data_IF_628495244248
#
_entry.id   IF_628495244248
#
_cell.length_a   1.000
_cell.length_b   1.000
_cell.length_c   1.000
_cell.angle_alpha   90.00
_cell.angle_beta   90.00
_cell.angle_gamma   90.00
#
_symmetry.space_group_name_H-M   'P 1'
#
loop_
_entity.id
_entity.type
_entity.pdbx_description
1 polymer ?
#
# COMPACT_ATOMS: atom_id res chain seq x y z
N UNK A 1 14.78 0.46 -1.86
CA UNK A 1 13.84 -1.25 -1.35
C UNK A 1 14.51 -2.08 -1.36
N UNK A 2 14.94 -2.55 0.01
CA UNK A 2 15.73 -4.20 0.32
C UNK A 2 14.75 -4.98 0.01
N UNK A 3 14.27 -6.49 -0.47
CA UNK A 3 13.74 -7.27 -0.78
C UNK A 3 14.28 -8.46 -0.23
N UNK A 4 13.88 -8.64 1.15
CA UNK A 4 14.11 -9.74 1.75
C UNK A 4 13.21 -11.13 1.94
N UNK A 5 13.93 -12.02 1.16
CA UNK A 5 13.43 -13.29 0.86
C UNK A 5 13.57 -14.22 2.44
N UNK A 6 12.41 -14.33 2.84
CA UNK A 6 12.46 -15.06 4.32
C UNK A 6 11.59 -16.28 4.48
N UNK A 7 12.03 -17.49 4.95
CA UNK A 7 11.34 -18.75 4.87
C UNK A 7 10.34 -18.51 6.36
N UNK A 8 10.66 -17.75 7.39
CA UNK A 8 10.36 -17.66 8.58
C UNK A 8 8.76 -16.48 9.04
N UNK A 9 9.11 -15.18 8.12
CA UNK A 9 8.01 -14.23 7.81
C UNK A 9 7.81 -14.11 6.63
N UNK A 10 6.27 -14.11 6.13
CA UNK A 10 5.24 -14.03 6.89
C UNK A 10 4.57 -15.44 7.80
N UNK A 11 4.10 -15.51 8.82
CA UNK A 11 3.44 -16.72 8.72
C UNK A 11 1.74 -17.13 8.45
N UNK A 12 2.29 -18.02 7.16
CA UNK A 12 1.20 -18.79 6.78
C UNK A 12 -0.41 -18.35 6.37
N UNK A 13 -0.70 -17.24 6.53
CA UNK A 13 -2.10 -16.32 6.24
C UNK A 13 -2.13 -14.74 5.30
N UNK A 14 -0.33 -14.60 5.09
CA UNK A 14 0.11 -13.42 4.32
C UNK A 14 1.22 -13.90 2.68
N UNK A 15 0.73 -13.38 1.65
CA UNK A 15 1.99 -14.06 0.81
C UNK A 15 3.45 -12.67 1.30
N UNK A 16 2.97 -11.67 1.32
CA UNK A 16 4.17 -10.44 1.39
C UNK A 16 3.54 -9.97 2.61
N UNK A 17 4.42 -8.83 3.59
CA UNK A 17 3.95 -7.79 4.42
C UNK A 17 5.82 -6.84 4.15
N UNK A 18 5.02 -5.81 3.93
CA UNK A 18 6.25 -4.15 4.25
C UNK A 18 6.30 -3.80 5.30
N UNK A 19 6.98 -3.88 5.77
CA UNK A 19 7.49 -2.89 7.42
C UNK A 19 8.89 -2.45 6.82
N UNK A 20 8.84 -1.11 7.01
CA UNK A 20 9.51 0.26 7.06
C UNK A 20 10.66 0.10 5.90
N UNK A 21 9.88 -0.43 4.19
CA UNK A 21 10.47 -0.04 3.39
C UNK A 21 11.28 -1.67 2.83
N UNK A 22 11.01 -1.96 3.72
CA UNK A 22 11.61 -3.80 3.49
C UNK A 22 10.06 -4.62 3.24
N UNK A 23 10.08 -5.39 2.04
CA UNK A 23 9.34 -5.96 1.33
C UNK A 23 9.79 -7.27 1.69
N UNK A 24 8.75 -8.07 2.74
CA UNK A 24 9.33 -9.62 3.06
C UNK A 24 8.18 -10.84 2.46
N UNK A 25 8.77 -11.22 1.36
CA UNK A 25 7.95 -11.98 0.23
C UNK A 25 8.44 -13.32 0.97
N UNK A 26 7.08 -14.35 0.64
CA UNK A 26 7.55 -15.96 0.88
C UNK A 26 8.10 -16.28 -0.32
N UNK A 27 9.29 -17.25 -0.68
CA UNK A 27 9.91 -17.93 -1.15
C UNK A 27 8.81 -17.99 -2.66
N UNK A 28 8.52 -17.38 -3.68
CA UNK A 28 7.91 -17.60 -4.94
C UNK A 28 6.93 -16.90 -4.96
N UNK A 29 7.19 -15.47 -4.39
CA UNK A 29 6.25 -14.32 -4.97
C UNK A 29 6.86 -14.11 -6.20
N UNK A 30 6.32 -14.10 -7.64
CA UNK A 30 6.83 -13.54 -8.57
C UNK A 30 6.63 -12.01 -7.99
N UNK A 31 7.91 -11.38 -8.43
CA UNK A 31 7.91 -9.67 -8.20
C UNK A 31 7.70 -9.31 -9.70
N UNK A 32 6.64 -8.79 -10.08
CA UNK A 32 6.49 -8.21 -10.93
C UNK A 32 6.78 -6.56 -10.99
N UNK A 33 6.83 -5.74 -12.12
CA UNK A 33 6.82 -4.59 -12.42
C UNK A 33 6.13 -3.29 -11.62
N UNK A 34 4.67 -3.82 -11.56
CA UNK A 34 3.77 -3.38 -11.14
C UNK A 34 3.50 -3.29 -9.83
N UNK A 35 4.15 -4.35 -8.65
CA UNK A 35 4.75 -4.89 -7.75
C UNK A 35 5.68 -3.75 -7.43
N UNK A 36 6.69 -3.84 -7.97
CA UNK A 36 7.63 -2.95 -7.43
C UNK A 36 7.10 -1.53 -8.05
N UNK A 37 6.17 -1.34 -8.23
CA UNK A 37 5.81 0.05 -8.37
C UNK A 37 5.04 0.72 -7.61
N UNK A 38 4.20 -0.26 -7.16
CA UNK A 38 2.98 -0.16 -5.96
C UNK A 38 4.25 -0.26 -4.43
N UNK A 39 5.27 -0.60 -4.59
CA UNK A 39 5.94 -0.52 -3.29
C UNK A 39 6.92 0.94 -3.61
N UNK A 40 7.00 1.56 -4.38
CA UNK A 40 7.76 2.54 -4.87
C UNK A 40 7.09 3.77 -4.36
N UNK A 41 5.21 3.78 -4.53
CA UNK A 41 4.81 4.77 -4.26
C UNK A 41 4.41 4.93 -2.56
N UNK A 42 4.47 3.63 -1.81
CA UNK A 42 4.65 3.42 -0.34
C UNK A 42 5.83 4.01 -0.11
N UNK A 43 7.11 4.15 -0.68
CA UNK A 43 7.86 4.40 -0.12
C UNK A 43 8.20 6.34 -0.22
N UNK A 44 7.17 6.53 -1.28
CA UNK A 44 6.97 8.01 -1.15
C UNK A 44 6.41 8.49 -0.20
N UNK A 45 5.08 7.66 -0.15
CA UNK A 45 4.14 8.23 0.79
C UNK A 45 5.18 8.08 2.66
N UNK A 46 5.38 7.26 2.37
CA UNK A 46 6.67 7.62 3.86
C UNK A 46 7.32 8.59 4.39
N UNK A 47 8.13 8.59 2.71
CA UNK A 47 8.67 10.18 3.27
C UNK A 47 8.32 11.10 3.48
N UNK A 48 7.03 11.11 2.76
CA UNK A 48 6.43 12.40 2.88
C UNK A 48 5.68 12.58 4.44
N UNK A 49 5.37 11.42 4.47
CA UNK A 49 4.60 11.64 6.02
C UNK A 49 5.66 11.23 7.26
N UNK A 50 6.86 11.42 7.03
CA UNK A 50 7.61 10.41 7.62
C UNK A 50 7.06 8.74 8.28
N UNK A 51 8.53 8.03 8.30
CA UNK A 51 7.71 6.43 8.48
C UNK A 51 7.01 6.22 9.70
N UNK A 52 7.55 7.09 10.80
CA UNK A 52 6.79 6.97 11.92
C UNK A 52 5.16 7.56 12.18
N UNK A 53 4.80 8.49 11.27
CA UNK A 53 3.32 8.73 11.07
C UNK A 53 3.00 7.85 10.07
N UNK A 54 3.44 7.89 8.94
CA UNK A 54 2.76 6.74 7.90
C UNK A 54 2.23 5.71 8.82
N UNK A 55 2.97 4.61 9.75
CA UNK A 55 2.55 3.75 10.48
C UNK A 55 1.33 3.85 11.18
N UNK A 56 1.27 5.39 12.09
CA UNK A 56 0.47 5.36 12.90
C UNK A 56 -0.40 5.77 12.29
N UNK A 57 -0.77 6.81 11.07
CA UNK A 57 -1.76 6.52 10.74
C UNK A 57 -2.35 5.87 9.52
N UNK A 58 -1.69 4.96 8.84
CA UNK A 58 -2.24 3.46 8.33
C UNK A 58 -3.07 2.79 9.32
N UNK A 59 -2.48 2.58 11.16
CA UNK A 59 -3.00 1.72 11.81
C UNK A 59 -4.08 2.40 12.26
N UNK A 60 -4.35 3.60 12.49
CA UNK A 60 -5.68 4.59 12.58
C UNK A 60 -6.58 4.31 11.57
N UNK A 61 -6.41 4.61 10.19
CA UNK A 61 -7.28 4.66 9.17
C UNK A 61 -7.62 3.16 9.17
N UNK A 62 -6.66 2.01 8.92
CA UNK A 62 -7.58 1.03 9.14
C UNK A 62 -8.23 0.08 10.44
N UNK A 63 -8.15 0.57 11.84
CA UNK A 63 -9.32 0.97 12.69
C UNK A 63 -10.49 1.45 12.27
N UNK A 64 -10.91 2.86 11.95
CA UNK A 64 -11.53 3.26 11.53
C UNK A 64 -12.64 2.76 10.35
N UNK A 65 -11.40 1.85 9.31
CA UNK A 65 -12.48 1.14 8.22
C UNK A 65 -12.67 -0.33 8.70
N UNK A 66 -12.34 -0.80 9.82
CA UNK A 66 -12.78 -2.05 10.33
C UNK A 66 -14.13 -2.47 10.12
N UNK A 67 -15.08 -1.69 11.20
CA UNK A 67 -16.80 -1.77 10.41
C UNK A 67 -16.93 -1.01 8.95
N UNK A 68 -16.13 -0.99 8.35
CA UNK A 68 -17.01 -0.78 6.82
C UNK A 68 -16.68 -2.34 6.48
N UNK A 69 -17.54 -2.57 4.96
CA UNK A 69 -17.71 -3.36 4.09
C UNK A 69 -16.74 -3.89 3.38
N UNK A 70 -16.18 -4.82 2.92
CA UNK A 70 -14.91 -5.51 2.50
C UNK A 70 -13.14 -5.87 3.51
N UNK A 71 -12.52 -5.47 2.69
CA UNK A 71 -11.02 -5.51 3.47
C UNK A 71 -10.83 -4.15 3.99
N UNK A 72 -10.74 -4.21 5.33
CA UNK A 72 -10.24 -2.80 5.76
C UNK A 72 -8.97 -2.48 5.42
N UNK A 73 -8.13 -3.08 5.16
CA UNK A 73 -6.79 -3.01 4.20
C UNK A 73 -7.21 -1.91 2.82
N UNK A 74 -7.91 -2.68 2.09
CA UNK A 74 -7.89 -2.69 0.57
C UNK A 74 -8.36 -0.90 0.51
N UNK A 75 -8.88 -0.65 1.84
CA UNK A 75 -10.14 0.86 1.79
C UNK A 75 -9.16 1.52 2.51
N UNK A 76 -7.85 1.73 2.82
CA UNK A 76 -6.65 2.37 3.19
C UNK A 76 -6.55 3.40 2.22
N UNK A 77 -6.73 4.71 2.35
CA UNK A 77 -5.95 5.69 1.43
C UNK A 77 -4.51 5.44 0.76
N UNK A 78 -3.79 5.01 1.52
CA UNK A 78 -2.59 4.66 0.70
C UNK A 78 -2.39 3.50 -0.37
N UNK A 79 -3.13 2.53 0.01
CA UNK A 79 -2.99 1.33 -0.58
C UNK A 79 -4.08 1.17 -1.85
N UNK A 80 -4.93 2.55 -1.70
CA UNK A 80 -6.02 2.59 -2.92
C UNK A 80 -4.96 3.45 -4.06
N UNK A 81 -4.41 4.34 -3.25
CA UNK A 81 -3.13 5.16 -4.41
C UNK A 81 -2.15 4.14 -4.89
N UNK A 82 -1.71 3.39 -4.31
CA UNK A 82 -0.72 2.50 -4.54
C UNK A 82 -1.54 1.91 -5.72
N UNK A 83 -2.87 1.02 -5.16
CA UNK A 83 -3.08 0.21 -6.33
C UNK A 83 -3.57 0.65 -7.58
N UNK A 84 -4.19 2.11 -7.51
CA UNK A 84 -4.44 2.85 -8.64
C UNK A 84 -3.38 2.65 -9.50
N UNK A 85 -2.40 3.30 -9.32
CA UNK A 85 -1.27 3.74 -9.80
C UNK A 85 0.19 2.75 -10.01
N UNK A 86 -0.76 1.55 -9.64
CA UNK A 86 1.06 0.68 -9.75
C UNK A 86 1.40 0.24 -11.11
N UNK A 87 0.22 0.07 -12.35
CA UNK A 87 0.78 -0.11 -13.79
C UNK A 87 0.78 1.06 -14.33
N UNK A 88 1.48 2.36 -13.81
CA UNK A 88 1.61 3.35 -13.94
C UNK A 88 2.90 3.87 -13.90
N UNK A 89 4.37 3.25 -15.07
CA UNK A 89 5.71 3.51 -14.20
C UNK A 89 6.12 5.32 -13.69
N UNK A 90 4.92 5.79 -14.89
CA UNK A 90 5.71 7.52 -14.23
C UNK A 90 4.93 8.24 -13.62
N UNK A 91 4.06 7.29 -12.91
CA UNK A 91 3.30 8.03 -11.31
C UNK A 91 4.42 8.83 -10.77
N UNK A 92 5.26 8.30 -10.23
CA UNK A 92 6.20 8.93 -9.18
C UNK A 92 6.70 10.30 -9.62
N UNK A 93 6.71 10.63 -11.02
CA UNK A 93 7.32 11.70 -11.49
C UNK A 93 6.47 13.11 -11.46
N UNK A 94 5.10 12.37 -11.98
CA UNK A 94 3.68 13.49 -11.81
C UNK A 94 3.26 13.92 -10.95
N UNK A 95 3.37 12.72 -9.61
CA UNK A 95 2.59 12.26 -8.67
C UNK A 95 3.14 13.79 -7.80
N UNK A 96 1.34 14.69 -7.40
CA UNK A 96 1.90 15.51 -6.56
C UNK A 96 2.13 15.20 -5.21
N UNK A 97 2.82 15.88 -3.93
CA UNK A 97 2.94 15.59 -2.45
C UNK A 97 1.57 15.15 -1.97
N UNK A 98 1.41 14.10 -1.20
CA UNK A 98 0.09 14.11 -0.25
C UNK A 98 -0.96 13.91 -1.08
N UNK A 99 -0.79 13.60 -2.71
CA UNK A 99 -1.49 12.89 -3.50
C UNK A 99 -3.11 11.81 -2.82
N UNK A 100 -2.57 10.89 -1.62
CA UNK A 100 -3.00 9.82 -1.42
C UNK A 100 -4.12 10.46 -0.27
N UNK A 101 -4.28 11.66 -0.05
CA UNK A 101 -4.93 12.41 0.65
C UNK A 101 -6.98 12.28 -0.10
N UNK A 102 -6.57 13.04 -1.70
CA UNK A 102 -7.39 12.46 -2.24
C UNK A 102 -8.20 10.59 -1.67
N UNK A 103 -7.80 10.01 -1.30
CA UNK A 103 -8.35 8.56 -1.27
C UNK A 103 -8.46 8.17 0.14
N UNK A 104 -8.60 9.53 0.80
CA UNK A 104 -9.11 9.71 2.25
C UNK A 104 -10.75 9.42 2.16
N UNK A 105 -11.53 10.00 0.95
CA UNK A 105 -13.07 10.47 0.35
C UNK A 105 -13.05 9.02 -0.45
N UNK A 106 -14.59 8.42 -0.06
CA UNK A 106 -14.79 7.03 -1.05
C UNK A 106 -15.65 7.68 -2.03
N UNK A 107 -14.84 7.68 -3.44
CA UNK A 107 -16.21 7.30 -4.04
C UNK A 107 -17.24 7.11 -4.13
N UNK A 108 -18.41 7.15 -4.07
CA UNK A 108 -19.76 6.82 -4.16
C UNK A 108 -18.86 5.17 -5.06
N UNK A 109 -19.73 3.69 -4.55
CA UNK A 109 -19.33 2.79 -5.78
C UNK A 109 -20.53 2.98 -6.54
N UNK A 110 -20.30 3.45 -8.28
CA UNK A 110 -20.94 3.33 -8.80
C UNK A 110 -21.23 2.01 -9.00
N UNK A 111 -22.35 1.33 -8.81
CA UNK A 111 -22.70 -0.19 -9.28
C UNK A 111 -22.70 -0.37 -10.78
N UNK A 112 -21.61 -0.96 -11.18
CA UNK A 112 -21.22 -1.42 -12.17
C UNK A 112 -21.93 -2.65 -12.10
N UNK A 113 -23.43 -2.67 -12.85
CA UNK A 113 -23.83 -3.87 -13.20
C UNK A 113 -23.52 -4.84 -14.24
#
# INVERSE_FOLDING_TARGET
MLIIHNRLIPFKKYDAINLFGLLFCRKGTTITADLIQHERIHTRQMIEMGFIFFYLFYVIEWLIRIPMKGRAYLNISFEREAYQHMDDPNYLTRRKPYAWVKYMRRKPQNNIN
#
